data_IF_439888159527
#
_entry.id   IF_439888159527
#
_cell.length_a   1.000
_cell.length_b   1.000
_cell.length_c   1.000
_cell.angle_alpha   90.00
_cell.angle_beta   90.00
_cell.angle_gamma   90.00
#
_symmetry.space_group_name_H-M   'P 1'
#
loop_
_entity.id
_entity.type
_entity.pdbx_description
1 polymer ?
#
# COMPACT_ATOMS: atom_id res chain seq x y z
N UNK A 1 15.53 22.61 5.20
CA UNK A 1 16.11 21.85 5.10
C UNK A 1 15.43 20.24 5.93
N UNK A 2 13.95 20.92 6.05
CA UNK A 2 12.92 19.54 6.77
C UNK A 2 12.36 18.75 5.51
N UNK A 3 12.23 19.46 4.75
CA UNK A 3 11.04 18.39 3.74
C UNK A 3 12.01 17.35 3.03
N UNK A 4 13.21 17.52 3.26
CA UNK A 4 13.96 16.34 2.30
C UNK A 4 14.24 15.05 3.55
N UNK A 5 13.60 15.00 5.03
CA UNK A 5 13.72 13.93 6.37
C UNK A 5 12.68 13.19 6.24
N UNK A 6 11.41 13.70 5.66
CA UNK A 6 10.58 12.94 5.49
C UNK A 6 10.64 12.10 4.43
N UNK A 7 11.43 12.14 3.18
CA UNK A 7 11.72 11.28 2.15
C UNK A 7 12.59 9.80 2.81
N UNK A 8 13.38 10.03 3.75
CA UNK A 8 14.43 9.07 4.03
C UNK A 8 13.59 8.14 5.37
N UNK A 9 13.48 8.72 6.02
CA UNK A 9 12.76 8.47 7.30
C UNK A 9 11.28 8.32 7.68
N UNK A 10 10.38 7.94 7.13
CA UNK A 10 9.06 7.52 7.67
C UNK A 10 8.77 6.93 8.59
N UNK A 11 9.31 6.82 10.22
CA UNK A 11 9.14 5.96 10.86
C UNK A 11 8.12 6.13 11.96
N UNK A 12 6.68 6.24 10.63
CA UNK A 12 5.54 6.49 11.27
C UNK A 12 5.04 5.36 11.86
N UNK A 13 4.98 4.44 11.40
CA UNK A 13 5.00 3.25 12.09
C UNK A 13 6.45 2.33 12.90
N UNK A 14 6.75 2.78 13.25
CA UNK A 14 8.20 2.53 13.80
C UNK A 14 8.32 3.06 15.29
N UNK A 15 7.14 4.57 15.26
CA UNK A 15 6.92 5.71 16.31
C UNK A 15 6.00 4.69 17.23
N UNK A 16 6.39 4.60 18.58
CA UNK A 16 6.04 3.76 19.06
C UNK A 16 4.89 4.83 20.08
N UNK A 17 5.21 6.03 19.91
CA UNK A 17 4.00 7.07 20.01
C UNK A 17 2.76 6.97 19.46
N UNK A 18 2.73 6.27 18.49
CA UNK A 18 1.78 6.33 17.49
C UNK A 18 1.41 4.86 16.71
N UNK A 19 2.01 4.29 17.08
CA UNK A 19 1.97 2.67 17.08
C UNK A 19 2.30 1.98 18.01
N UNK A 20 1.98 1.96 19.61
CA UNK A 20 2.08 0.71 21.17
C UNK A 20 1.42 -0.42 20.83
N UNK A 21 2.47 -1.38 20.91
CA UNK A 21 3.68 -1.63 20.94
C UNK A 21 4.62 -1.64 19.37
N UNK A 22 5.90 -1.10 20.51
CA UNK A 22 6.85 -0.77 18.77
C UNK A 22 6.65 -2.43 18.02
N UNK A 23 6.88 -2.18 16.71
CA UNK A 23 7.26 -3.56 16.05
C UNK A 23 8.26 -4.53 16.60
N UNK A 24 7.58 -6.03 16.14
CA UNK A 24 8.54 -6.89 16.13
C UNK A 24 9.72 -7.08 15.31
N UNK A 25 11.16 -7.25 15.48
CA UNK A 25 12.50 -7.31 14.66
C UNK A 25 11.69 -7.88 13.02
N UNK A 26 10.43 -9.15 13.15
CA UNK A 26 9.88 -9.43 11.87
C UNK A 26 8.98 -8.79 11.17
N UNK A 27 7.91 -7.80 12.16
CA UNK A 27 7.01 -6.56 11.47
C UNK A 27 7.99 -5.50 10.89
N UNK A 28 9.35 -5.47 11.08
CA UNK A 28 9.92 -4.10 10.62
C UNK A 28 10.63 -4.92 9.34
N UNK A 29 10.90 -6.11 9.34
CA UNK A 29 11.57 -6.66 8.26
C UNK A 29 10.01 -6.52 7.09
N UNK A 30 8.45 -6.73 7.29
CA UNK A 30 8.00 -6.54 6.66
C UNK A 30 7.10 -5.09 5.81
N UNK A 31 7.29 -4.16 7.75
CA UNK A 31 7.08 -3.06 6.86
C UNK A 31 7.92 -1.68 6.50
N UNK A 32 9.09 -2.26 6.40
CA UNK A 32 10.55 -1.34 6.06
C UNK A 32 10.20 -0.78 4.75
N UNK A 33 9.70 -1.43 3.74
CA UNK A 33 9.41 -1.39 2.08
C UNK A 33 8.33 -0.18 2.31
N UNK A 34 7.78 0.51 3.17
CA UNK A 34 6.95 1.16 3.21
C UNK A 34 7.43 2.59 3.80
N UNK A 35 8.19 2.61 4.38
CA UNK A 35 8.95 3.64 4.90
C UNK A 35 9.97 4.13 4.02
N UNK A 36 10.15 3.62 2.72
CA UNK A 36 11.12 3.63 1.48
C UNK A 36 10.77 4.49 0.88
N UNK A 37 12.00 5.72 0.30
CA UNK A 37 11.55 6.78 -0.75
C UNK A 37 10.94 6.73 -2.20
N UNK A 38 11.22 4.81 -2.16
CA UNK A 38 11.14 4.20 -3.88
C UNK A 38 10.06 3.95 -3.59
N UNK A 39 9.22 3.11 -2.75
CA UNK A 39 7.67 2.85 -2.40
C UNK A 39 7.06 4.43 -2.85
N UNK A 40 7.04 5.45 -1.75
CA UNK A 40 6.36 6.23 -1.40
C UNK A 40 6.20 7.10 -3.02
N UNK A 41 7.69 7.36 -4.18
CA UNK A 41 7.58 7.44 -5.79
C UNK A 41 6.93 6.74 -6.47
N UNK A 42 6.76 5.63 -5.84
CA UNK A 42 6.02 4.61 -6.72
C UNK A 42 4.55 5.21 -6.74
N UNK A 43 3.88 4.95 -5.84
CA UNK A 43 2.55 5.71 -5.32
C UNK A 43 2.52 7.05 -5.64
N UNK A 44 3.80 8.04 -5.88
CA UNK A 44 3.08 9.19 -6.29
C UNK A 44 2.97 9.33 -7.98
N UNK A 45 3.29 8.48 -8.95
CA UNK A 45 3.22 8.30 -10.17
C UNK A 45 2.63 7.58 -10.76
N UNK A 46 2.26 6.61 -9.99
CA UNK A 46 0.83 5.80 -10.18
C UNK A 46 -0.48 6.70 -9.91
N UNK A 47 -0.26 7.48 -8.64
CA UNK A 47 -1.36 8.50 -8.75
C UNK A 47 -1.52 9.64 -9.62
N UNK A 48 -0.54 9.88 -9.89
CA UNK A 48 -0.31 11.20 -11.01
C UNK A 48 -0.38 10.08 -12.73
N UNK A 49 -0.17 9.36 -12.93
CA UNK A 49 -1.04 8.68 -14.33
C UNK A 49 -2.02 8.32 -14.22
N UNK A 50 -2.83 7.40 -12.75
CA UNK A 50 -4.56 7.50 -13.16
C UNK A 50 -5.29 9.12 -12.59
N UNK A 51 -4.43 10.17 -11.92
CA UNK A 51 -5.20 11.12 -12.40
C UNK A 51 -5.15 11.90 -13.76
N UNK A 52 -3.97 12.13 -14.37
CA UNK A 52 -3.96 12.55 -16.08
C UNK A 52 -4.95 11.57 -16.49
N UNK A 53 -4.72 10.78 -16.55
CA UNK A 53 -5.87 9.44 -17.21
C UNK A 53 -6.99 10.06 -17.37
N UNK A 54 -7.65 10.33 -15.91
CA UNK A 54 -8.90 10.69 -15.87
C UNK A 54 -9.20 11.95 -15.98
N UNK A 55 -8.19 12.78 -16.19
CA UNK A 55 -8.31 14.33 -16.90
C UNK A 55 -8.53 14.11 -17.86
N UNK A 56 -7.89 13.65 -18.97
CA UNK A 56 -7.81 13.73 -20.18
C UNK A 56 -8.53 12.08 -20.60
N UNK A 57 -9.12 12.17 -20.21
CA UNK A 57 -10.20 10.86 -20.77
C UNK A 57 -9.73 9.68 -21.07
N UNK A 58 -8.08 9.13 -20.73
CA UNK A 58 -6.88 8.44 -21.66
C UNK A 58 -7.13 7.33 -20.74
N UNK A 59 -7.99 6.26 -21.01
CA UNK A 59 -8.14 5.04 -20.47
C UNK A 59 -7.08 4.41 -20.19
N UNK A 60 -6.15 4.41 -21.28
CA UNK A 60 -4.61 3.65 -21.21
C UNK A 60 -3.77 4.08 -20.15
N UNK A 61 -3.89 5.28 -19.80
CA UNK A 61 -3.34 6.00 -18.66
C UNK A 61 -3.82 5.47 -16.91
N UNK A 62 -5.39 5.69 -17.22
CA UNK A 62 -5.65 5.47 -15.66
C UNK A 62 -5.90 3.61 -15.62
N UNK A 63 -6.08 3.09 -16.77
CA UNK A 63 -6.22 1.75 -16.46
C UNK A 63 -4.78 1.01 -16.37
N UNK A 64 -3.82 1.62 -16.97
CA UNK A 64 -2.39 0.96 -16.58
C UNK A 64 -1.70 1.59 -15.45
N UNK A 65 -1.85 2.61 -14.91
CA UNK A 65 -1.85 3.15 -13.65
C UNK A 65 -2.45 2.37 -12.73
N UNK A 66 -3.70 2.21 -12.26
CA UNK A 66 -4.43 1.16 -11.21
C UNK A 66 -3.81 -0.31 -11.19
N UNK A 67 -3.56 -0.86 -12.67
CA UNK A 67 -2.98 -2.25 -12.71
C UNK A 67 -1.22 -1.99 -11.81
N UNK A 68 -0.43 -1.07 -11.89
CA UNK A 68 0.96 -0.66 -11.53
C UNK A 68 0.55 -0.43 -10.14
N UNK A 69 -0.72 0.27 -9.76
CA UNK A 69 -0.64 0.36 -8.29
C UNK A 69 -1.21 -0.85 -7.61
N UNK A 70 -1.52 -1.90 -8.06
CA UNK A 70 -2.48 -2.98 -7.32
C UNK A 70 -1.51 -3.91 -6.80
N UNK A 71 0.01 -3.82 -7.01
CA UNK A 71 0.42 -4.85 -6.13
C UNK A 71 1.13 -3.58 -5.09
N UNK A 72 1.42 -2.31 -4.98
CA UNK A 72 1.74 -1.77 -4.07
C UNK A 72 0.54 -1.89 -3.13
N UNK A 73 -0.85 -2.11 -3.50
CA UNK A 73 -1.89 -2.12 -2.57
C UNK A 73 -2.09 -3.02 -1.61
N UNK A 74 -1.50 -5.02 -2.58
CA UNK A 74 -1.90 -5.62 -1.76
C UNK A 74 -0.70 -5.77 -0.62
N UNK A 75 0.65 -5.19 -1.24
CA UNK A 75 1.63 -5.10 -0.20
C UNK A 75 0.79 -4.75 1.36
N UNK A 76 0.25 -3.11 0.65
CA UNK A 76 0.39 -2.28 2.19
C UNK A 76 -0.97 -3.68 3.15
N UNK A 77 -1.48 -3.76 2.38
CA UNK A 77 -2.83 -5.06 2.84
C UNK A 77 -2.07 -6.14 3.59
N UNK A 78 -0.97 -6.39 3.43
CA UNK A 78 -0.34 -7.55 4.16
C UNK A 78 0.21 -7.06 4.93
N UNK A 79 0.63 -5.88 4.72
CA UNK A 79 1.27 -5.40 5.65
C UNK A 79 0.43 -4.71 7.39
N UNK A 80 -0.74 -4.63 6.83
CA UNK A 80 -1.69 -4.13 7.99
C UNK A 80 -2.39 -5.67 8.50
N UNK A 81 -2.09 -6.69 7.41
CA UNK A 81 -3.06 -7.37 8.43
C UNK A 81 -1.99 -8.19 9.19
N UNK A 82 -0.86 -8.44 9.01
CA UNK A 82 0.60 -9.14 9.44
C UNK A 82 0.33 -7.71 11.06
N UNK A 83 0.30 -7.02 10.72
CA UNK A 83 -0.15 -6.29 11.97
C UNK A 83 -0.88 -6.09 13.24
N UNK A 84 -2.16 -6.31 12.08
CA UNK A 84 -3.29 -6.93 13.65
C UNK A 84 -3.41 -8.60 13.91
N UNK A 85 -2.65 -9.56 13.09
CA UNK A 85 -2.22 -10.69 13.82
C UNK A 85 -1.16 -10.58 14.92
N UNK A 86 -0.34 -9.70 15.60
CA UNK A 86 1.03 -9.10 16.10
C UNK A 86 0.27 -8.60 16.92
N UNK A 87 -0.87 -7.35 16.99
CA UNK A 87 -1.68 -6.42 17.76
C UNK A 87 -2.56 -6.38 18.03
N UNK A 88 -3.33 -7.30 18.90
CA UNK A 88 -4.98 -7.80 19.03
C UNK A 88 -5.65 -6.18 19.79
N UNK A 89 -4.63 -4.98 19.90
CA UNK A 89 -5.39 -3.70 19.74
C UNK A 89 -5.15 -2.95 18.87
N UNK A 90 -4.66 -3.25 17.67
CA UNK A 90 -4.18 -2.80 15.97
C UNK A 90 -6.19 -2.80 15.85
N UNK A 91 -6.30 -1.59 15.09
CA UNK A 91 -7.51 -0.86 14.37
C UNK A 91 -8.19 -2.01 13.60
N UNK A 92 -9.38 -1.89 13.28
CA UNK A 92 -10.12 -2.47 12.47
C UNK A 92 -9.73 -2.39 11.16
N UNK A 93 -8.43 -1.63 10.81
CA UNK A 93 -7.99 -1.39 9.50
C UNK A 93 -7.45 -2.96 9.06
N UNK A 94 -7.28 -3.61 9.67
CA UNK A 94 -6.60 -4.88 9.49
C UNK A 94 -7.74 -6.06 8.65
N UNK A 95 -9.06 -5.84 8.74
CA UNK A 95 -9.76 -6.59 8.51
C UNK A 95 -10.24 -5.43 7.35
N UNK A 96 -10.56 -4.46 6.90
CA UNK A 96 -10.21 -3.94 5.90
C UNK A 96 -9.40 -4.41 4.89
N UNK A 97 -8.38 -4.62 5.19
CA UNK A 97 -6.97 -4.48 3.97
C UNK A 97 -7.28 -5.99 3.61
N UNK A 98 -7.69 -7.21 5.39
CA UNK A 98 -8.60 -8.70 4.63
C UNK A 98 -9.06 -8.40 3.17
N UNK A 99 -10.18 -7.77 3.56
CA UNK A 99 -11.36 -7.58 2.73
C UNK A 99 -10.91 -7.07 0.97
N UNK A 100 -9.92 -6.04 1.29
CA UNK A 100 -9.28 -5.53 -0.15
C UNK A 100 -8.48 -6.55 -0.81
N UNK A 101 -7.38 -6.75 0.11
CA UNK A 101 -6.92 -8.48 -0.41
C UNK A 101 -7.44 -9.48 -1.13
N UNK A 102 -8.46 -10.10 -0.60
CA UNK A 102 -9.46 -10.53 -1.33
C UNK A 102 -10.21 -10.07 -2.03
N UNK A 103 -10.74 -8.85 -2.32
CA UNK A 103 -11.34 -8.19 -3.44
C UNK A 103 -10.13 -7.71 -4.41
N UNK A 104 -8.77 -7.81 -4.32
CA UNK A 104 -7.64 -7.88 -5.33
C UNK A 104 -7.54 -8.83 -5.76
N UNK A 105 -7.32 -10.13 -5.15
CA UNK A 105 -7.27 -11.33 -5.52
C UNK A 105 -8.53 -11.40 -6.31
N UNK A 106 -9.47 -11.53 -6.21
CA UNK A 106 -10.88 -11.30 -6.91
C UNK A 106 -11.00 -11.07 -8.03
N UNK A 107 -10.73 -9.57 -8.21
CA UNK A 107 -10.62 -9.15 -9.71
C UNK A 107 -9.26 -9.60 -10.57
N UNK A 108 -8.19 -10.34 -10.09
CA UNK A 108 -7.21 -10.40 -10.71
C UNK A 108 -7.54 -12.29 -11.15
N UNK A 109 -8.11 -12.91 -10.64
CA UNK A 109 -8.71 -14.33 -10.92
C UNK A 109 -10.23 -14.33 -11.93
N UNK A 110 -10.58 -13.05 -11.73
CA UNK A 110 -11.50 -12.55 -12.74
C UNK A 110 -11.23 -12.02 -14.21
N UNK A 111 -10.48 -11.21 -14.42
CA UNK A 111 -9.25 -10.46 -15.32
C UNK A 111 -9.15 -11.90 -16.33
N UNK A 112 -8.72 -12.91 -16.14
CA UNK A 112 -8.20 -14.19 -16.51
C UNK A 112 -9.30 -14.86 -16.92
N UNK A 113 -10.73 -14.73 -16.76
CA UNK A 113 -11.84 -15.44 -17.19
C UNK A 113 -12.74 -14.58 -18.52
N UNK A 114 -11.98 -13.45 -18.44
CA UNK A 114 -12.82 -12.59 -19.89
C UNK A 114 -11.88 -12.08 -20.72
N UNK A 115 -10.98 -12.54 -21.08
CA UNK A 115 -9.59 -12.68 -21.79
C UNK A 115 -10.27 -13.85 -22.99
N UNK A 116 -11.14 -13.98 -23.47
CA UNK A 116 -11.34 -14.35 -24.53
C UNK A 116 -12.17 -13.62 -25.41
#
# INVERSE_FOLDING_TARGET
MSGLYIWFHQGYLDDPRVTPPPPSPAEHAIFAFADDWWFSLWLIICGLAILVGVFHNRRLLRDGGLVALSPAMGALSVAFIVRGLFDVRFNLTWVFALLMLFLLVGTLIRGDTHGY
#
